data_IF_730902265554
#
_entry.id   IF_730902265554
#
_cell.length_a   1.000
_cell.length_b   1.000
_cell.length_c   1.000
_cell.angle_alpha   90.00
_cell.angle_beta   90.00
_cell.angle_gamma   90.00
#
_symmetry.space_group_name_H-M   'P 1'
#
loop_
_entity.id
_entity.type
_entity.pdbx_description
1 polymer ?
#
# COMPACT_ATOMS: atom_id res chain seq x y z
N UNK A 1 -18.22 -36.59 1.86
CA UNK A 1 -17.70 -36.31 0.66
C UNK A 1 -16.68 -37.18 0.41
N UNK A 2 -16.66 -37.25 -1.06
CA UNK A 2 -15.37 -38.65 -1.14
C UNK A 2 -14.00 -38.18 -1.61
N UNK A 3 -13.66 -39.35 -1.74
CA UNK A 3 -12.10 -39.36 -1.43
C UNK A 3 -11.40 -38.76 -2.30
N UNK A 4 -12.04 -38.62 -3.94
CA UNK A 4 -11.61 -38.14 -4.87
C UNK A 4 -11.73 -36.84 -4.70
N UNK A 5 -12.62 -36.04 -4.25
CA UNK A 5 -12.98 -34.82 -3.47
C UNK A 5 -12.26 -33.79 -2.77
N UNK A 6 -11.62 -34.91 -1.80
CA UNK A 6 -11.16 -34.20 -0.53
C UNK A 6 -9.46 -34.36 -1.33
N UNK A 7 -9.54 -35.06 -2.59
CA UNK A 7 -7.84 -34.88 -2.98
C UNK A 7 -7.63 -33.68 -3.81
N UNK A 8 -9.10 -33.40 -4.47
CA UNK A 8 -8.85 -32.26 -5.46
C UNK A 8 -8.41 -30.92 -4.76
N UNK A 9 -8.78 -31.01 -3.25
CA UNK A 9 -9.21 -30.03 -2.11
C UNK A 9 -8.22 -29.61 -2.00
N UNK A 10 -7.31 -30.95 -1.58
CA UNK A 10 -5.58 -30.99 -0.80
C UNK A 10 -4.96 -30.56 -1.89
N UNK A 11 -4.50 -31.02 -3.58
CA UNK A 11 -3.98 -30.83 -4.50
C UNK A 11 -4.17 -29.11 -4.62
N UNK A 12 -5.31 -28.48 -5.04
CA UNK A 12 -5.52 -27.38 -5.19
C UNK A 12 -5.04 -26.51 -3.82
N UNK A 13 -4.92 -26.16 -2.71
CA UNK A 13 -4.26 -25.66 -1.34
C UNK A 13 -2.87 -25.63 -2.07
N UNK A 14 -2.38 -27.20 -2.27
CA UNK A 14 -1.19 -26.83 -1.97
C UNK A 14 -0.05 -26.51 -3.49
N UNK A 15 -1.01 -26.31 -4.55
CA UNK A 15 -0.47 -25.41 -5.57
C UNK A 15 -0.95 -23.84 -4.88
N UNK A 16 -2.17 -23.76 -4.17
CA UNK A 16 -1.95 -22.11 -4.11
C UNK A 16 -1.13 -21.91 -3.58
N UNK A 17 -0.46 -22.86 -2.15
CA UNK A 17 0.12 -22.74 -1.04
C UNK A 17 1.74 -22.12 -1.96
N UNK A 18 1.97 -23.07 -3.04
CA UNK A 18 3.12 -23.30 -3.79
C UNK A 18 3.18 -21.81 -4.61
N UNK A 19 2.28 -21.32 -5.10
CA UNK A 19 2.06 -20.31 -5.88
C UNK A 19 2.85 -19.12 -4.89
N UNK A 20 2.32 -19.08 -3.77
CA UNK A 20 2.09 -17.76 -2.99
C UNK A 20 3.43 -17.05 -2.82
N UNK A 21 4.52 -17.77 -2.31
CA UNK A 21 5.80 -16.64 -2.89
C UNK A 21 5.51 -15.84 -3.72
N UNK A 22 5.69 -16.46 -5.02
CA UNK A 22 5.61 -15.62 -6.46
C UNK A 22 4.79 -14.33 -5.87
N UNK A 23 3.26 -14.69 -5.46
CA UNK A 23 2.26 -13.66 -5.82
C UNK A 23 2.80 -12.89 -4.58
N UNK A 24 3.36 -13.24 -3.54
CA UNK A 24 3.75 -12.03 -2.06
C UNK A 24 4.87 -11.38 -2.99
N UNK A 25 6.01 -11.99 -3.70
CA UNK A 25 6.90 -11.17 -4.54
C UNK A 25 6.40 -9.90 -5.45
N UNK A 26 5.30 -10.63 -6.35
CA UNK A 26 4.56 -9.39 -7.15
C UNK A 26 3.70 -8.20 -6.13
N UNK A 27 2.78 -8.68 -4.97
CA UNK A 27 2.52 -7.65 -4.10
C UNK A 27 3.65 -6.62 -3.46
N UNK A 28 4.88 -7.37 -3.12
CA UNK A 28 5.51 -6.32 -2.73
C UNK A 28 6.19 -5.35 -3.63
N UNK A 29 6.49 -5.93 -4.72
CA UNK A 29 6.72 -5.17 -5.76
C UNK A 29 6.52 -4.36 -6.57
N UNK A 30 5.64 -4.45 -7.06
CA UNK A 30 4.21 -3.57 -7.83
C UNK A 30 3.39 -2.19 -6.64
N UNK A 31 3.03 -2.82 -5.45
CA UNK A 31 2.36 -2.22 -4.39
C UNK A 31 2.76 -1.74 -3.42
N UNK A 32 3.85 -2.28 -3.49
CA UNK A 32 4.60 -1.53 -1.95
C UNK A 32 3.57 -2.34 -0.94
N UNK A 33 3.13 -3.38 -0.87
CA UNK A 33 2.68 -3.60 -0.15
C UNK A 33 3.33 -4.65 0.80
N UNK A 34 3.03 -4.46 2.46
CA UNK A 34 3.62 -4.80 3.74
C UNK A 34 4.26 -6.12 3.67
N UNK A 35 4.98 -7.16 3.03
CA UNK A 35 5.25 -8.68 3.26
C UNK A 35 4.68 -9.25 4.32
N UNK A 36 4.91 -8.58 5.63
CA UNK A 36 4.97 -9.22 6.77
C UNK A 36 3.48 -9.45 7.25
N UNK A 37 2.77 -8.21 6.87
CA UNK A 37 1.57 -8.29 7.44
C UNK A 37 -0.04 -9.15 6.41
N UNK A 38 0.49 -9.34 5.49
CA UNK A 38 -0.05 -10.07 4.25
C UNK A 38 0.62 -12.09 4.44
N UNK A 39 0.29 -12.46 5.25
CA UNK A 39 0.56 -13.28 5.44
C UNK A 39 1.89 -14.27 4.49
N UNK A 40 2.70 -13.78 5.52
CA UNK A 40 4.50 -13.57 5.36
C UNK A 40 5.28 -15.49 5.57
N UNK A 41 5.59 -16.05 5.24
CA UNK A 41 5.51 -16.92 6.03
C UNK A 41 7.51 -16.85 6.51
N UNK A 42 8.00 -15.68 6.24
CA UNK A 42 8.84 -15.70 6.72
C UNK A 42 8.49 -15.01 8.36
N UNK A 43 8.99 -14.71 9.49
CA UNK A 43 10.14 -15.52 10.00
C UNK A 43 11.39 -14.91 10.63
N UNK A 44 11.80 -13.30 9.83
CA UNK A 44 12.43 -12.46 10.47
C UNK A 44 12.09 -11.17 10.65
N UNK A 45 12.76 -10.79 11.64
CA UNK A 45 11.90 -9.08 12.46
C UNK A 45 12.88 -7.76 11.27
N UNK A 46 11.90 -7.35 10.12
CA UNK A 46 12.19 -6.29 9.89
C UNK A 46 11.48 -5.51 10.89
N UNK A 47 12.45 -4.32 11.14
CA UNK A 47 11.73 -3.21 12.05
C UNK A 47 10.34 -2.33 11.37
N UNK A 48 9.84 -2.53 12.05
CA UNK A 48 8.25 -1.95 11.68
C UNK A 48 9.03 0.11 11.18
N UNK A 49 9.25 0.18 10.27
CA UNK A 49 9.14 1.43 9.71
C UNK A 49 8.41 2.27 9.56
N UNK A 50 8.32 3.63 9.94
CA UNK A 50 6.69 4.07 9.68
C UNK A 50 7.11 4.30 7.69
N UNK A 51 5.82 3.82 7.45
CA UNK A 51 5.68 4.37 5.85
C UNK A 51 5.28 5.94 5.33
N UNK A 52 5.98 6.71 4.52
CA UNK A 52 5.60 7.93 4.47
C UNK A 52 4.91 7.94 3.15
N UNK A 53 3.42 8.34 3.18
CA UNK A 53 2.81 8.94 2.28
C UNK A 53 3.13 10.63 2.00
N UNK A 54 3.25 10.80 0.59
CA UNK A 54 2.87 11.95 0.15
C UNK A 54 1.97 12.37 -0.86
N UNK A 55 1.44 13.55 -1.15
CA UNK A 55 0.05 14.13 -2.23
C UNK A 55 0.88 14.92 -3.25
N UNK A 56 1.10 14.16 -4.35
CA UNK A 56 1.33 15.27 -5.40
C UNK A 56 0.89 15.85 -6.00
N UNK A 57 -0.02 17.18 -6.57
CA UNK A 57 -0.72 18.04 -7.09
C UNK A 57 0.00 17.72 -8.36
N UNK A 58 -0.83 18.32 -9.59
CA UNK A 58 -0.22 18.01 -10.42
C UNK A 58 0.34 19.16 -11.34
N UNK A 59 0.47 20.43 -10.61
CA UNK A 59 1.55 21.28 -10.55
C UNK A 59 3.36 20.71 -10.00
N UNK A 60 3.28 19.74 -9.78
CA UNK A 60 4.45 18.88 -9.12
C UNK A 60 4.59 19.28 -7.61
N UNK A 61 3.92 20.14 -6.91
CA UNK A 61 3.80 20.51 -5.86
C UNK A 61 3.24 19.79 -4.57
N UNK A 62 4.18 19.11 -3.51
CA UNK A 62 3.45 18.50 -2.53
C UNK A 62 2.69 19.52 -1.52
N UNK A 63 1.20 18.24 -1.50
CA UNK A 63 0.26 19.17 -0.55
C UNK A 63 0.40 18.99 1.08
N UNK A 64 0.95 20.28 1.95
CA UNK A 64 0.91 20.09 3.03
C UNK A 64 -0.31 20.28 3.68
N UNK A 65 0.05 18.56 4.38
CA UNK A 65 -1.40 17.78 5.12
C UNK A 65 -1.47 18.57 6.25
N UNK A 66 -0.49 19.67 6.98
CA UNK A 66 -0.67 19.20 8.06
C UNK A 66 -1.63 20.97 7.82
N UNK A 67 -1.78 21.58 6.97
CA UNK A 67 -2.26 22.69 6.75
C UNK A 67 -3.88 22.31 6.72
N UNK A 68 -4.15 21.06 5.60
CA UNK A 68 -5.72 20.90 5.68
C UNK A 68 -6.53 20.88 6.93
N UNK A 69 -7.56 21.05 6.73
CA UNK A 69 -8.83 21.06 7.51
C UNK A 69 -8.86 19.37 8.44
N UNK A 70 -9.24 19.59 9.84
CA UNK A 70 -9.02 18.37 10.80
C UNK A 70 -9.61 16.81 10.36
N UNK A 71 -10.74 16.94 9.71
CA UNK A 71 -11.48 16.35 9.00
C UNK A 71 -10.38 15.32 7.39
N UNK A 72 -10.14 16.17 6.97
CA UNK A 72 -9.26 15.66 6.16
C UNK A 72 -7.41 15.23 6.26
N UNK A 73 -7.05 16.09 7.21
CA UNK A 73 -5.98 15.19 8.32
C UNK A 73 -6.38 13.83 8.60
N UNK A 74 -7.62 13.50 9.36
CA UNK A 74 -8.29 12.07 9.84
C UNK A 74 -8.49 11.13 8.64
N UNK A 75 -8.97 11.85 7.62
CA UNK A 75 -8.98 10.85 6.45
C UNK A 75 -7.30 10.64 6.02
N UNK A 76 -6.90 11.52 5.85
CA UNK A 76 -5.10 11.47 5.56
C UNK A 76 -4.21 10.18 6.57
N UNK A 77 -4.53 10.36 7.79
CA UNK A 77 -4.18 9.20 9.05
C UNK A 77 -4.70 7.77 8.69
N UNK A 78 -6.02 7.75 8.63
CA UNK A 78 -6.70 6.63 7.98
C UNK A 78 -5.94 5.96 6.99
N UNK A 79 -5.60 7.17 5.73
CA UNK A 79 -5.01 5.85 4.45
C UNK A 79 -3.78 5.62 4.72
N UNK A 80 -2.64 6.13 5.55
CA UNK A 80 -1.84 6.05 5.34
C UNK A 80 -1.29 5.00 6.51
N UNK A 81 -2.54 4.57 7.54
CA UNK A 81 -2.63 3.07 8.15
C UNK A 81 -2.76 2.26 7.04
N UNK A 82 -3.67 2.28 6.54
CA UNK A 82 -4.09 1.27 5.46
C UNK A 82 -2.94 1.34 4.57
N UNK A 83 -2.59 2.34 4.14
CA UNK A 83 -0.86 2.02 2.79
C UNK A 83 0.07 1.04 4.01
N UNK A 84 0.00 1.80 5.35
CA UNK A 84 1.37 0.51 5.99
C UNK A 84 1.41 -0.94 5.60
N UNK A 85 -0.21 -1.11 5.35
CA UNK A 85 -0.20 -2.83 5.53
C UNK A 85 -0.83 -2.87 3.82
N UNK A 86 -1.15 -2.30 3.11
CA UNK A 86 -1.87 -2.57 2.01
C UNK A 86 -0.32 -1.57 0.46
N UNK A 87 0.14 -0.95 0.85
CA UNK A 87 0.53 -0.24 -0.10
C UNK A 87 -0.20 0.50 -0.41
N UNK A 88 0.11 0.74 -1.82
CA UNK A 88 -0.90 0.96 -3.16
C UNK A 88 -2.23 0.83 -3.32
N UNK A 89 -2.38 -0.90 -2.41
CA UNK A 89 -3.43 -1.45 -2.46
C UNK A 89 -4.60 -0.90 -1.89
N UNK A 90 -4.06 0.21 -0.74
CA UNK A 90 -5.17 1.08 -0.17
C UNK A 90 -6.41 1.43 -0.69
N UNK A 91 -7.71 1.88 -0.65
CA UNK A 91 -8.22 2.77 -1.48
C UNK A 91 -8.19 3.44 -0.84
N UNK A 92 -7.98 5.02 -2.10
CA UNK A 92 -7.90 6.74 -1.64
C UNK A 92 -8.90 7.34 -2.02
N UNK A 93 -10.73 6.19 -1.99
CA UNK A 93 -11.44 7.15 -2.22
C UNK A 93 -11.83 8.07 -1.01
N UNK A 94 -11.75 8.06 0.32
CA UNK A 94 -12.44 8.74 1.01
C UNK A 94 -11.16 9.87 0.96
N UNK A 95 -9.98 9.71 1.09
CA UNK A 95 -9.14 10.37 1.02
C UNK A 95 -9.19 11.64 -0.33
N UNK A 96 -9.47 11.21 -0.89
CA UNK A 96 -9.71 11.42 -2.84
C UNK A 96 -11.56 12.63 -2.42
N UNK A 97 -12.42 12.15 -1.71
CA UNK A 97 -13.46 12.86 -1.34
C UNK A 97 -13.18 13.75 -0.78
N UNK A 98 -12.49 14.01 0.41
CA UNK A 98 -11.93 15.29 1.48
C UNK A 98 -11.39 15.69 1.10
N UNK A 99 -10.22 15.97 -0.35
CA UNK A 99 -9.31 16.74 -0.49
C UNK A 99 -10.24 17.28 -1.66
N UNK A 100 -11.26 17.03 -1.91
CA UNK A 100 -12.08 17.45 -3.09
C UNK A 100 -12.82 18.40 -2.66
N UNK A 101 -13.34 17.84 -1.11
CA UNK A 101 -14.27 19.02 -0.06
C UNK A 101 -13.31 19.89 0.30
N UNK A 102 -11.35 20.21 0.50
CA UNK A 102 -11.41 21.02 1.31
C UNK A 102 -10.81 21.90 -0.31
N UNK A 103 -11.53 21.68 -1.46
CA UNK A 103 -11.37 22.37 -2.54
C UNK A 103 -9.87 22.32 -3.02
N UNK A 104 -9.48 21.16 -3.17
CA UNK A 104 -8.49 21.08 -4.29
C UNK A 104 -8.81 20.74 -6.09
N UNK A 105 -9.05 21.62 -6.50
CA UNK A 105 -9.37 21.77 -7.93
C UNK A 105 -9.12 21.11 -9.50
N UNK A 106 -7.88 20.33 -8.56
CA UNK A 106 -7.22 19.54 -10.29
C UNK A 106 -8.28 18.43 -10.44
N UNK A 107 -7.62 18.11 -11.47
CA UNK A 107 -8.27 16.57 -12.07
C UNK A 107 -7.76 15.49 -11.76
N UNK A 108 -6.60 15.60 -11.17
CA UNK A 108 -5.72 14.13 -10.35
C UNK A 108 -4.94 14.39 -9.34
N UNK A 109 -4.98 13.48 -8.66
CA UNK A 109 -3.53 13.55 -7.46
C UNK A 109 -2.53 12.72 -7.97
N UNK A 110 -1.32 12.54 -7.43
CA UNK A 110 -0.37 11.72 -7.83
C UNK A 110 -0.15 11.41 -6.02
N UNK A 111 -0.61 9.85 -5.77
CA UNK A 111 -0.23 9.74 -4.36
C UNK A 111 1.09 8.85 -4.25
N UNK A 112 1.67 9.38 -3.49
CA UNK A 112 3.04 8.43 -3.29
C UNK A 112 3.51 8.17 -2.34
N UNK A 113 3.47 6.86 -2.37
CA UNK A 113 3.94 5.64 -0.67
C UNK A 113 5.29 5.03 -0.96
N UNK A 114 6.19 5.62 0.18
CA UNK A 114 7.36 5.25 0.79
C UNK A 114 7.71 4.71 1.97
N UNK A 115 7.88 3.10 1.47
CA UNK A 115 8.70 2.16 2.07
C UNK A 115 10.25 2.27 2.57
N UNK A 116 10.74 2.30 3.61
CA UNK A 116 12.00 2.16 3.43
C UNK A 116 12.10 0.71 3.92
N UNK A 117 13.60 0.71 3.10
CA UNK A 117 13.82 -0.54 2.54
C UNK A 117 15.61 -0.69 3.19
N UNK A 118 15.84 -1.95 4.04
CA UNK A 118 17.36 -2.40 4.15
C UNK A 118 18.24 -3.07 2.79
N UNK A 119 19.03 -2.39 2.23
CA UNK A 119 19.10 -2.96 1.37
C UNK A 119 20.49 -3.94 1.53
N UNK A 120 20.63 -4.64 0.85
CA UNK A 120 22.06 -5.96 1.65
C UNK A 120 23.23 -5.31 1.76
N UNK A 121 23.59 -4.13 1.27
CA UNK A 121 24.57 -3.35 1.96
C UNK A 121 24.30 -2.74 3.02
N UNK A 122 23.39 -3.23 3.77
CA UNK A 122 22.94 -2.30 5.24
C UNK A 122 22.53 -0.96 5.54
N UNK A 123 22.37 -0.13 4.26
CA UNK A 123 21.64 1.25 3.99
C UNK A 123 20.13 0.76 3.70
N UNK A 124 19.62 1.89 4.49
CA UNK A 124 17.48 2.06 4.48
C UNK A 124 17.87 3.11 2.99
N UNK A 125 17.30 2.62 2.24
CA UNK A 125 16.73 3.18 1.00
C UNK A 125 14.85 2.95 1.03
N UNK A 126 14.37 4.34 0.73
CA UNK A 126 13.29 4.30 0.32
C UNK A 126 12.40 3.99 -0.75
N UNK A 127 11.81 2.77 -0.94
CA UNK A 127 11.24 2.55 -2.06
C UNK A 127 9.72 3.61 -1.86
N UNK A 128 9.99 4.12 -3.45
CA UNK A 128 8.40 5.42 -3.28
C UNK A 128 7.82 4.35 -5.10
N UNK A 129 6.51 4.83 -4.25
CA UNK A 129 5.80 4.47 -5.46
C UNK A 129 4.58 5.20 -5.97
N UNK A 130 3.92 5.32 -6.84
CA UNK A 130 3.32 6.57 -6.91
C UNK A 130 2.12 5.85 -8.16
N UNK A 131 0.59 6.20 -7.45
CA UNK A 131 -0.29 5.82 -8.35
C UNK A 131 -1.14 7.43 -8.63
N UNK A 132 -1.69 7.69 -9.85
CA UNK A 132 -2.38 8.64 -10.10
C UNK A 132 -3.96 8.41 -9.90
N UNK A 133 -4.47 9.24 -9.38
CA UNK A 133 -5.88 9.36 -8.99
C UNK A 133 -6.55 10.53 -9.55
N UNK A 134 -7.40 9.82 -10.08
CA UNK A 134 -8.51 10.54 -10.43
C UNK A 134 -9.19 11.50 -9.52
N UNK A 135 -9.82 12.49 -9.57
CA UNK A 135 -10.68 13.13 -8.79
C UNK A 135 -11.62 13.16 -9.59
N UNK A 136 -13.22 12.47 -9.62
CA UNK A 136 -14.32 12.41 -9.65
C UNK A 136 -15.09 13.80 -9.57
#
# INVERSE_FOLDING_TARGET
>A
MSFAARRRIVFFTLVLLSCWPALQRLLVTYWNVNPWELCGFAMYVQPNLPVEVRIRAPSGEFVDTEKLEPETQDAFRRYRERASTLGLLASPDELVSMLKRAGLSHEHVDIEVGRPVLTSAGTVVTQVRTERVTLP
#
